data_IF_805318455396
#
_entry.id   IF_805318455396
#
_cell.length_a   1.000
_cell.length_b   1.000
_cell.length_c   1.000
_cell.angle_alpha   90.00
_cell.angle_beta   90.00
_cell.angle_gamma   90.00
#
_symmetry.space_group_name_H-M   'P 1'
#
loop_
_entity.id
_entity.type
_entity.pdbx_description
1 polymer ?
#
# COMPACT_ATOMS: atom_id res chain seq x y z
N UNK A 1 -2.80 -19.57 8.17
CA UNK A 1 -1.86 -19.10 7.18
C UNK A 1 -1.29 -19.40 6.15
N UNK A 2 -1.08 -19.17 4.81
CA UNK A 2 -0.71 -19.88 3.36
C UNK A 2 0.32 -18.52 3.13
N UNK A 3 0.90 -19.30 2.57
CA UNK A 3 2.01 -18.58 1.05
C UNK A 3 1.72 -18.53 -0.58
N UNK A 4 1.87 -17.75 -0.99
CA UNK A 4 1.51 -17.48 -2.86
C UNK A 4 1.75 -16.46 -3.01
N UNK A 5 1.80 -16.82 -4.72
CA UNK A 5 1.50 -15.20 -5.28
C UNK A 5 0.61 -15.55 -6.68
N UNK A 6 0.75 -13.90 -7.13
CA UNK A 6 -0.02 -14.27 -8.38
C UNK A 6 0.02 -14.78 -8.99
N UNK A 7 -0.87 -15.58 -9.99
CA UNK A 7 -0.31 -16.21 -11.53
C UNK A 7 0.01 -15.47 -12.36
N UNK A 8 -0.74 -14.23 -12.88
CA UNK A 8 -0.45 -13.31 -13.37
C UNK A 8 0.87 -12.97 -13.15
N UNK A 9 1.72 -12.61 -14.59
CA UNK A 9 3.25 -12.41 -14.38
C UNK A 9 3.33 -10.59 -13.88
N UNK A 10 2.42 -9.82 -14.73
CA UNK A 10 2.85 -8.74 -14.32
C UNK A 10 2.39 -7.83 -12.71
N UNK A 11 1.22 -9.24 -12.16
CA UNK A 11 1.16 -8.65 -10.78
C UNK A 11 2.32 -8.56 -9.94
N UNK A 12 2.58 -9.65 -10.48
CA UNK A 12 3.85 -10.27 -9.74
C UNK A 12 5.00 -9.56 -9.49
N UNK A 13 5.58 -9.24 -10.82
CA UNK A 13 6.50 -8.38 -11.11
C UNK A 13 6.52 -6.61 -11.06
N UNK A 14 5.65 -6.28 -10.68
CA UNK A 14 4.77 -4.93 -10.33
C UNK A 14 4.70 -4.85 -8.94
N UNK A 15 4.07 -5.48 -8.32
CA UNK A 15 3.71 -5.78 -6.70
C UNK A 15 5.52 -5.80 -6.22
N UNK A 16 5.04 -5.14 -4.71
CA UNK A 16 5.76 -5.21 -3.85
C UNK A 16 6.28 -6.50 -3.40
N UNK A 17 5.38 -7.55 -3.68
CA UNK A 17 5.78 -9.13 -3.15
C UNK A 17 5.79 -9.73 -3.84
N UNK A 18 4.30 -10.94 -3.70
CA UNK A 18 3.76 -12.08 -4.38
C UNK A 18 2.16 -11.53 -5.50
N UNK A 19 2.34 -9.83 -5.49
CA UNK A 19 1.03 -9.25 -6.21
C UNK A 19 -0.57 -9.81 -5.77
N UNK A 20 -0.26 -10.26 -4.54
CA UNK A 20 -1.80 -10.31 -4.38
C UNK A 20 -2.53 -9.43 -4.08
N UNK A 21 -2.36 -8.62 -3.48
CA UNK A 21 -3.59 -7.71 -3.32
C UNK A 21 -4.36 -6.69 -4.46
N UNK A 22 -2.87 -6.44 -5.63
CA UNK A 22 -3.63 -6.39 -6.76
C UNK A 22 -4.35 -7.58 -7.56
N UNK A 23 -4.18 -8.70 -7.15
CA UNK A 23 -4.61 -9.96 -7.78
C UNK A 23 -6.52 -9.85 -6.99
N UNK A 24 -6.14 -9.87 -5.88
CA UNK A 24 -7.32 -9.83 -5.37
C UNK A 24 -8.56 -8.50 -5.80
N UNK A 25 -7.76 -7.19 -5.96
CA UNK A 25 -8.72 -6.12 -6.15
C UNK A 25 -9.26 -6.58 -7.52
N UNK A 26 -7.96 -6.68 -8.53
CA UNK A 26 -8.72 -6.89 -10.04
C UNK A 26 -9.48 -7.67 -10.09
N UNK A 27 -9.28 -9.28 -9.26
CA UNK A 27 -10.55 -10.21 -9.77
C UNK A 27 -11.69 -9.94 -9.09
N UNK A 28 -11.78 -9.29 -7.85
CA UNK A 28 -13.06 -8.61 -7.39
C UNK A 28 -13.65 -7.17 -8.51
N UNK A 29 -13.08 -6.73 -8.86
CA UNK A 29 -13.62 -5.89 -9.81
C UNK A 29 -14.40 -6.44 -11.36
N UNK A 30 -13.43 -7.37 -11.55
CA UNK A 30 -13.64 -8.32 -13.02
C UNK A 30 -15.07 -8.83 -12.25
N UNK A 31 -15.24 -9.28 -11.67
CA UNK A 31 -16.52 -10.32 -11.16
C UNK A 31 -17.58 -8.85 -10.54
N UNK A 32 -17.47 -7.59 -10.57
CA UNK A 32 -18.88 -6.78 -10.68
C UNK A 32 -18.72 -6.99 -8.70
N UNK A 33 -17.83 -7.43 -8.02
CA UNK A 33 -18.23 -8.03 -6.68
C UNK A 33 -18.14 -6.68 -5.36
N UNK A 34 -17.08 -5.98 -6.16
CA UNK A 34 -16.64 -3.95 -5.38
C UNK A 34 -16.57 -3.15 -6.98
N UNK A 35 -17.62 -2.48 -6.35
CA UNK A 35 -17.69 -1.34 -7.91
C UNK A 35 -15.93 -0.07 -7.90
N UNK A 36 -15.48 -0.39 -7.00
CA UNK A 36 -14.20 -0.02 -6.87
C UNK A 36 -13.07 -0.40 -5.17
N UNK A 37 -11.88 0.16 -5.65
CA UNK A 37 -10.75 -0.73 -4.87
C UNK A 37 -10.15 1.25 -4.44
N UNK A 38 -10.18 1.06 -2.57
CA UNK A 38 -9.40 2.36 -2.21
C UNK A 38 -8.10 2.00 -1.82
N UNK A 39 -7.16 2.40 -2.70
CA UNK A 39 -5.52 2.12 -2.99
C UNK A 39 -4.96 3.65 -2.62
N UNK A 40 -3.82 3.95 -2.50
CA UNK A 40 -2.80 4.82 -2.56
C UNK A 40 -2.29 5.06 -3.90
N UNK A 41 -2.15 6.26 -4.88
CA UNK A 41 -1.33 6.19 -5.80
C UNK A 41 -0.31 7.47 -5.72
N UNK A 42 0.32 7.45 -6.85
CA UNK A 42 1.11 8.65 -7.06
C UNK A 42 0.25 9.92 -7.81
N UNK A 43 0.75 11.21 -7.57
CA UNK A 43 -0.28 12.01 -8.08
C UNK A 43 0.60 12.52 -9.52
N UNK A 44 -0.84 12.82 -10.17
CA UNK A 44 -0.62 12.69 -12.06
C UNK A 44 1.19 13.36 -12.48
N UNK A 45 0.77 14.94 -11.56
CA UNK A 45 1.67 16.06 -11.84
C UNK A 45 3.25 15.92 -10.94
N UNK A 46 3.02 15.32 -9.90
CA UNK A 46 3.89 14.91 -8.70
C UNK A 46 4.55 13.79 -8.71
N UNK A 47 5.56 12.82 -9.15
CA UNK A 47 5.63 11.84 -8.58
C UNK A 47 6.65 11.36 -7.04
N UNK A 48 6.70 12.33 -6.21
CA UNK A 48 6.37 12.56 -5.05
C UNK A 48 5.11 12.70 -4.23
N UNK A 49 4.73 12.92 -4.36
CA UNK A 49 3.29 12.89 -3.96
C UNK A 49 2.84 11.99 -4.04
N UNK A 50 1.38 11.43 -2.71
CA UNK A 50 0.36 10.42 -3.04
C UNK A 50 -0.50 10.52 -2.00
N UNK A 51 -1.93 10.16 -2.83
CA UNK A 51 -2.47 10.76 -2.23
C UNK A 51 -3.51 9.09 -2.17
N UNK A 52 -4.64 9.09 -1.40
CA UNK A 52 -5.80 7.90 -1.72
C UNK A 52 -6.62 8.20 -2.97
N UNK A 53 -7.41 7.19 -3.54
CA UNK A 53 -7.83 7.08 -4.69
C UNK A 53 -8.70 5.53 -4.75
N UNK A 54 -10.31 6.00 -5.51
CA UNK A 54 -11.12 5.14 -5.52
C UNK A 54 -10.55 4.63 -7.14
N UNK A 55 -10.09 3.13 -7.08
CA UNK A 55 -9.92 2.56 -8.47
C UNK A 55 -10.49 1.67 -8.99
N UNK A 56 -11.01 1.69 -10.22
CA UNK A 56 -12.30 1.18 -11.00
C UNK A 56 -11.76 0.15 -12.08
N UNK A 57 -10.52 0.08 -12.23
CA UNK A 57 -10.29 -0.63 -13.56
C UNK A 57 -8.61 -1.43 -13.31
N UNK A 58 -8.68 -2.76 -13.21
CA UNK A 58 -7.29 -3.27 -13.35
C UNK A 58 -6.10 -1.97 -13.87
N UNK A 59 -6.43 -1.59 -15.21
CA UNK A 59 -5.11 -0.45 -15.08
C UNK A 59 -5.45 0.61 -13.89
N UNK A 60 -5.92 1.09 -13.26
CA UNK A 60 -6.04 1.84 -12.06
C UNK A 60 -5.30 1.36 -11.13
N UNK A 61 -5.78 0.41 -10.68
CA UNK A 61 -5.07 -0.83 -10.12
C UNK A 61 -3.64 -0.81 -9.45
N UNK A 62 -3.19 -1.01 -10.65
CA UNK A 62 -1.90 -0.61 -11.02
C UNK A 62 -0.70 0.35 -10.72
N UNK A 63 -1.97 1.29 -11.14
CA UNK A 63 -1.04 2.43 -10.86
C UNK A 63 -0.64 2.62 -9.40
N UNK A 64 -1.68 2.13 -8.22
CA UNK A 64 -0.96 1.95 -6.98
C UNK A 64 -0.09 1.28 -6.67
N UNK A 65 0.68 0.67 -7.35
CA UNK A 65 2.03 -0.58 -7.74
C UNK A 65 3.15 0.67 -7.03
N UNK A 66 3.99 -0.36 -5.96
CA UNK A 66 5.08 -0.31 -4.76
C UNK A 66 4.46 0.00 -3.78
N UNK A 67 5.35 -0.21 -2.89
CA UNK A 67 4.97 0.26 -1.46
C UNK A 67 5.05 2.04 -0.93
N UNK A 68 4.39 2.78 -0.13
CA UNK A 68 4.67 3.92 -0.44
C UNK A 68 4.91 4.05 1.34
N UNK A 69 6.44 4.29 1.73
CA UNK A 69 6.95 4.47 3.01
C UNK A 69 6.58 6.12 3.34
N UNK A 70 5.45 6.60 3.51
CA UNK A 70 5.40 7.62 3.89
C UNK A 70 4.00 7.66 4.27
N UNK A 71 3.56 8.96 5.23
CA UNK A 71 2.43 8.95 5.85
C UNK A 71 1.65 9.61 4.79
N UNK A 72 0.28 8.94 4.24
CA UNK A 72 -0.94 9.57 3.50
C UNK A 72 -2.72 9.27 3.92
N UNK A 73 -2.71 11.04 4.27
CA UNK A 73 -3.96 10.72 4.85
C UNK A 73 -5.38 10.13 3.96
N UNK A 74 -5.25 8.46 4.21
CA UNK A 74 -6.26 7.82 3.85
C UNK A 74 -7.61 7.98 3.77
N UNK A 75 -7.93 8.73 5.17
CA UNK A 75 -8.96 8.99 6.10
C UNK A 75 -10.08 9.78 5.26
N UNK A 76 -9.67 10.92 4.90
CA UNK A 76 -9.82 12.16 3.65
C UNK A 76 -11.09 10.99 2.96
N UNK A 77 -11.05 9.96 2.22
CA UNK A 77 -11.86 9.30 1.31
C UNK A 77 -12.84 8.40 1.93
N UNK A 78 -13.13 8.52 3.47
CA UNK A 78 -14.02 8.07 4.43
C UNK A 78 -15.56 9.33 3.85
N UNK A 79 -15.53 10.27 4.18
CA UNK A 79 -16.43 11.40 3.43
C UNK A 79 -17.20 11.24 1.91
N UNK A 80 -16.04 10.39 0.81
CA UNK A 80 -16.36 10.64 -0.26
C UNK A 80 -17.63 8.99 -0.42
N UNK A 81 -16.80 7.91 0.43
CA UNK A 81 -17.40 6.32 0.01
C UNK A 81 -18.38 6.67 1.29
N UNK A 82 -18.79 7.67 1.79
CA UNK A 82 -20.35 7.23 2.82
C UNK A 82 -21.41 8.06 1.78
N UNK A 83 -21.28 8.94 0.56
CA UNK A 83 -22.07 9.61 -0.20
C UNK A 83 -23.18 8.47 -1.29
N UNK A 84 -21.91 7.60 -1.40
CA UNK A 84 -22.56 6.34 -2.53
C UNK A 84 -23.50 5.53 -2.60
N UNK A 85 -23.82 4.72 -3.27
CA UNK A 85 -24.02 3.08 -2.45
C UNK A 85 -23.14 2.35 -2.81
N UNK A 86 -22.19 2.14 -3.07
CA UNK A 86 -21.21 1.43 -4.14
C UNK A 86 -20.37 0.95 -2.89
N UNK A 87 -19.79 -0.62 -3.44
CA UNK A 87 -19.60 -1.77 -2.19
C UNK A 87 -17.68 -1.19 -2.58
N UNK A 88 -17.02 -1.07 -1.82
CA UNK A 88 -15.14 -1.19 -1.97
C UNK A 88 -14.60 -2.18 -1.44
N UNK A 89 -13.39 -2.60 -1.87
CA UNK A 89 -12.11 -3.26 -1.40
C UNK A 89 -11.62 -1.79 -0.41
N UNK A 90 -11.23 -2.22 0.64
CA UNK A 90 -10.16 -1.51 0.88
C UNK A 90 -8.92 -1.80 1.24
N UNK A 91 -7.72 -1.17 0.81
CA UNK A 91 -6.04 -1.95 1.48
C UNK A 91 -5.81 -0.70 2.00
N UNK A 92 -5.34 -0.93 2.90
CA UNK A 92 -4.42 -0.04 3.87
C UNK A 92 -3.86 -0.89 4.69
N UNK A 93 -2.97 0.10 5.63
CA UNK A 93 -1.69 -0.23 6.71
C UNK A 93 -2.77 -1.04 7.75
N UNK A 94 -2.17 -1.56 8.78
CA UNK A 94 -2.69 -2.43 10.13
C UNK A 94 -3.59 -0.61 11.02
N UNK A 95 -2.86 0.34 10.53
CA UNK A 95 -2.95 1.42 11.70
C UNK A 95 -4.83 2.44 10.79
N UNK A 96 -4.15 1.86 9.74
CA UNK A 96 -5.67 2.42 8.85
C UNK A 96 -6.92 2.05 8.63
N UNK A 97 -6.69 0.68 8.91
CA UNK A 97 -7.72 -0.51 8.72
C UNK A 97 -8.29 -0.47 10.60
N UNK A 98 -7.72 0.20 11.29
CA UNK A 98 -8.19 0.15 12.78
C UNK A 98 -9.06 1.49 12.51
N UNK A 99 -8.39 2.47 12.47
CA UNK A 99 -9.11 3.63 11.28
C UNK A 99 -10.30 3.91 11.10
N UNK A 100 -10.77 2.55 10.06
CA UNK A 100 -12.06 2.55 9.47
C UNK A 100 -12.81 1.90 9.99
N UNK A 101 -12.04 0.77 10.83
CA UNK A 101 -13.30 0.21 11.58
C UNK A 101 -13.92 0.95 13.12
N UNK A 102 -13.14 1.19 13.41
CA UNK A 102 -13.93 2.72 14.20
C UNK A 102 -14.65 3.44 13.93
N UNK A 103 -14.43 4.05 12.47
CA UNK A 103 -15.25 4.99 11.84
C UNK A 103 -16.80 3.81 11.45
N UNK A 104 -16.24 3.10 10.94
CA UNK A 104 -18.02 1.84 10.91
C UNK A 104 -18.52 1.53 12.22
N UNK A 105 -18.16 2.09 13.25
CA UNK A 105 -18.50 1.40 13.93
C UNK A 105 -19.71 2.89 14.65
N UNK A 106 -19.17 4.07 13.98
CA UNK A 106 -20.21 5.25 14.27
C UNK A 106 -20.87 5.39 13.45
N UNK A 107 -20.42 5.14 12.29
CA UNK A 107 -21.31 5.99 11.12
C UNK A 107 -21.61 3.72 10.34
N UNK A 108 -22.95 3.28 10.60
CA UNK A 108 -23.22 2.29 9.94
C UNK A 108 -22.85 1.96 8.33
N UNK A 109 -23.41 3.08 7.73
CA UNK A 109 -23.83 3.19 6.70
C UNK A 109 -22.42 3.01 5.77
N UNK A 110 -20.98 3.18 6.44
CA UNK A 110 -19.89 3.06 5.93
C UNK A 110 -19.45 1.25 5.84
N UNK A 111 -20.28 0.75 7.28
CA UNK A 111 -20.24 -0.83 6.97
C UNK A 111 -20.88 -1.36 5.54
N UNK A 112 -22.08 -0.38 5.33
CA UNK A 112 -22.22 -1.28 3.84
C UNK A 112 -21.75 -0.81 2.34
N UNK A 113 -20.76 0.11 2.69
CA UNK A 113 -20.05 0.63 1.42
C UNK A 113 -18.24 -0.30 1.62
N UNK A 114 -18.50 -0.81 2.60
CA UNK A 114 -17.06 -1.73 2.99
C UNK A 114 -17.32 -2.79 2.29
N UNK A 115 -17.35 -3.62 1.51
CA UNK A 115 -17.44 -4.74 1.01
C UNK A 115 -16.12 -5.87 1.61
N UNK A 116 -14.75 -5.13 1.78
CA UNK A 116 -13.76 -6.30 2.25
C UNK A 116 -12.60 -5.41 2.40
N UNK A 117 -11.37 -5.91 3.34
CA UNK A 117 -10.32 -4.88 4.25
C UNK A 117 -9.51 -5.85 3.40
N UNK A 118 -8.28 -5.40 2.92
CA UNK A 118 -7.34 -6.08 2.98
C UNK A 118 -5.76 -5.43 3.85
N UNK A 119 -5.41 -5.60 4.58
CA UNK A 119 -4.19 -5.01 5.22
C UNK A 119 -3.21 -6.17 4.81
N UNK A 120 -2.42 -5.11 4.40
CA UNK A 120 -0.44 -4.86 4.36
C UNK A 120 0.15 -5.12 5.22
N UNK A 121 1.17 -5.71 5.48
CA UNK A 121 1.83 -5.67 6.70
C UNK A 121 2.62 -4.96 7.00
N UNK A 122 2.95 -4.06 8.26
CA UNK A 122 3.46 -2.51 8.69
C UNK A 122 4.19 -2.64 10.22
N UNK A 123 5.64 -2.80 9.93
CA UNK A 123 6.38 -2.26 11.08
C UNK A 123 6.56 -0.95 11.37
N UNK A 124 7.32 -0.28 10.73
CA UNK A 124 7.24 1.47 10.62
C UNK A 124 6.75 2.03 9.24
N UNK A 125 6.28 3.42 9.69
CA UNK A 125 5.91 4.14 8.40
C UNK A 125 6.76 5.19 8.73
N UNK A 126 6.74 6.58 7.85
CA UNK A 126 7.63 7.41 8.15
C UNK A 126 6.93 9.04 7.85
N UNK A 127 7.01 9.75 8.16
CA UNK A 127 6.81 10.96 8.04
C UNK A 127 7.21 11.46 7.00
N UNK A 128 6.75 12.53 6.14
CA UNK A 128 6.88 13.06 4.80
C UNK A 128 8.33 13.62 4.96
N UNK A 129 8.87 13.98 5.85
CA UNK A 129 10.20 15.09 5.98
C UNK A 129 11.23 13.89 5.54
N UNK A 130 10.84 12.56 5.78
CA UNK A 130 11.81 11.60 5.49
C UNK A 130 12.32 11.56 4.07
N UNK A 131 11.29 11.44 3.31
CA UNK A 131 11.36 11.70 1.83
C UNK A 131 11.69 12.94 0.97
N UNK A 132 11.94 13.80 1.79
CA UNK A 132 11.87 15.03 1.65
C UNK A 132 13.37 15.30 2.15
N UNK A 133 14.34 15.04 2.72
CA UNK A 133 15.20 14.80 3.27
C UNK A 133 16.45 13.98 2.12
N UNK A 134 15.68 12.44 1.91
CA UNK A 134 16.12 12.24 0.70
C UNK A 134 16.27 12.69 -0.67
N UNK A 135 15.24 13.63 -0.98
CA UNK A 135 14.92 14.29 -2.15
C UNK A 135 16.01 14.98 -1.89
N UNK A 136 16.23 16.15 -0.80
CA UNK A 136 17.49 16.86 -1.11
C UNK A 136 18.91 16.54 -0.49
N UNK A 137 18.84 15.22 -0.55
CA UNK A 137 20.61 14.35 -0.44
C UNK A 137 20.48 14.03 -1.81
N UNK A 138 19.35 13.65 -2.38
CA UNK A 138 19.64 13.20 -4.16
C UNK A 138 20.73 14.19 -4.92
N UNK A 139 20.09 15.85 -4.69
CA UNK A 139 20.30 16.60 -5.23
C UNK A 139 19.74 16.73 -7.16
N UNK A 140 18.68 15.87 -6.95
CA UNK A 140 17.96 15.84 -8.30
C UNK A 140 16.62 16.69 -8.53
N UNK A 141 16.50 17.47 -9.26
CA UNK A 141 15.67 18.41 -9.29
C UNK A 141 14.73 18.29 -9.88
N UNK A 142 14.70 17.24 -10.71
CA UNK A 142 13.36 17.13 -11.96
C UNK A 142 13.09 15.54 -11.78
N UNK A 143 12.60 15.49 -11.01
CA UNK A 143 12.26 14.11 -10.32
C UNK A 143 11.44 13.24 -10.95
N UNK A 144 11.75 12.32 -11.89
CA UNK A 144 10.91 11.38 -13.27
C UNK A 144 10.02 10.34 -12.35
N UNK A 145 10.68 9.41 -11.50
CA UNK A 145 10.43 8.44 -10.48
C UNK A 145 11.47 8.48 -9.45
N UNK A 146 10.01 7.99 -8.33
CA UNK A 146 10.52 7.65 -6.86
C UNK A 146 10.24 6.24 -5.85
N UNK A 147 10.88 5.29 -6.12
CA UNK A 147 10.59 3.91 -5.50
C UNK A 147 10.95 3.76 -3.98
N UNK A 148 9.93 3.08 -3.20
CA UNK A 148 10.54 3.44 -1.83
C UNK A 148 11.22 1.83 -2.03
N UNK A 149 10.74 0.79 -2.70
CA UNK A 149 11.53 -0.51 -2.64
C UNK A 149 11.48 -0.64 -3.87
N UNK A 150 12.86 -0.56 -4.43
CA UNK A 150 13.44 -1.09 -5.77
C UNK A 150 14.39 -1.96 -5.76
N UNK A 151 14.84 -2.88 -6.74
CA UNK A 151 16.18 -3.16 -7.31
C UNK A 151 17.20 -3.06 -7.72
N UNK A 152 18.16 -2.72 -6.95
CA UNK A 152 20.08 -2.10 -7.67
C UNK A 152 20.83 -2.89 -7.32
N UNK A 153 21.35 -3.32 -8.66
CA UNK A 153 23.22 -4.62 -7.77
C UNK A 153 22.76 -5.36 -7.22
N UNK A 154 21.40 -6.01 -7.29
CA UNK A 154 20.88 -7.13 -6.09
C UNK A 154 20.69 -6.60 -4.66
N UNK A 155 20.69 -5.10 -4.13
CA UNK A 155 20.06 -4.74 -3.11
C UNK A 155 18.74 -4.21 -3.35
N UNK A 156 17.97 -4.07 -2.27
CA UNK A 156 16.54 -3.37 -2.31
C UNK A 156 16.84 -2.20 -1.76
N UNK A 157 16.29 -1.09 -2.07
CA UNK A 157 16.28 0.12 -1.70
C UNK A 157 15.46 1.36 -2.17
N UNK A 158 15.28 2.35 -1.70
CA UNK A 158 14.75 3.50 -2.26
C UNK A 158 15.86 4.28 -3.20
N UNK A 159 14.89 4.39 -4.48
CA UNK A 159 16.03 4.86 -5.56
C UNK A 159 14.75 6.59 -6.19
N UNK A 160 15.58 7.22 -6.76
CA UNK A 160 15.41 8.24 -7.10
C UNK A 160 15.87 8.57 -8.69
N UNK A 161 14.84 8.64 -9.99
CA UNK A 161 15.65 8.77 -11.03
C UNK A 161 15.24 10.19 -11.84
N UNK A 162 15.88 11.28 -11.87
CA UNK A 162 15.72 11.94 -12.27
C UNK A 162 15.37 11.75 -14.19
N UNK A 163 14.85 13.58 -14.75
CA UNK A 163 14.12 13.28 -16.16
C UNK A 163 15.72 12.56 -16.79
N UNK A 164 16.92 13.35 -16.70
CA UNK A 164 18.07 13.10 -17.01
C UNK A 164 18.28 11.96 -17.06
N UNK A 165 18.30 11.06 -16.08
CA UNK A 165 18.73 9.57 -16.03
C UNK A 165 19.55 9.60 -14.82
N UNK A 166 19.97 10.75 -14.03
CA UNK A 166 20.77 10.59 -12.49
C UNK A 166 20.13 9.93 -12.12
N UNK A 167 20.61 9.33 -11.09
CA UNK A 167 19.88 8.39 -9.85
C UNK A 167 20.56 8.77 -9.00
N UNK A 168 19.36 7.98 -7.67
CA UNK A 168 20.22 8.01 -6.18
C UNK A 168 19.58 6.91 -5.53
N UNK A 169 20.72 6.26 -4.93
CA UNK A 169 19.86 5.09 -4.09
C UNK A 169 20.31 4.95 -2.90
N UNK A 170 19.85 3.93 -2.06
CA UNK A 170 20.26 4.20 -0.49
C UNK A 170 19.71 2.78 -0.22
N UNK A 171 20.60 1.95 -0.19
CA UNK A 171 20.17 0.49 0.25
C UNK A 171 19.53 0.16 1.43
N UNK A 172 18.51 -0.60 1.48
CA UNK A 172 17.89 -0.93 3.00
C UNK A 172 18.10 -0.52 3.96
N UNK A 173 19.11 -1.33 4.41
CA UNK A 173 19.81 -0.83 6.13
C UNK A 173 20.02 1.17 6.15
N UNK A 174 20.30 1.63 5.71
CA UNK A 174 20.74 2.79 5.11
C UNK A 174 19.06 3.14 4.93
N UNK A 175 18.41 2.81 4.71
CA UNK A 175 16.82 3.54 4.12
C UNK A 175 16.20 3.16 5.37
N UNK A 176 16.09 2.04 6.30
CA UNK A 176 15.53 1.48 7.31
C UNK A 176 16.09 2.57 8.78
N UNK A 177 16.94 2.74 8.62
CA UNK A 177 18.32 3.79 9.66
C UNK A 177 16.95 5.12 9.86
N UNK A 178 16.57 5.80 8.66
CA UNK A 178 15.42 7.09 8.94
C UNK A 178 14.43 6.71 9.49
N UNK A 179 13.97 5.44 10.10
CA UNK A 179 12.67 5.33 11.03
C UNK A 179 12.98 5.43 12.55
N UNK A 180 14.59 6.09 12.96
CA UNK A 180 14.97 6.06 13.81
C UNK A 180 14.51 7.49 14.56
N UNK A 181 14.40 8.60 12.96
CA UNK A 181 14.77 10.13 13.30
C UNK A 181 12.91 10.20 12.77
N UNK A 182 12.31 9.95 11.95
CA UNK A 182 11.08 10.28 10.59
C UNK A 182 9.98 9.21 11.32
N UNK A 183 9.82 8.23 12.07
CA UNK A 183 9.14 7.51 12.22
C UNK A 183 7.65 8.67 13.06
N UNK A 184 6.80 8.26 12.83
CA UNK A 184 5.48 9.51 13.39
C UNK A 184 5.43 8.32 15.00
N UNK A 185 5.04 9.21 15.81
CA UNK A 185 4.61 8.41 17.40
C UNK A 185 4.31 7.35 17.27
N UNK A 186 2.67 7.89 16.56
CA UNK A 186 1.67 6.29 16.84
C UNK A 186 2.74 4.88 16.76
N UNK A 187 3.89 4.74 15.19
CA UNK A 187 3.93 3.91 14.82
C UNK A 187 4.88 3.02 16.32
N UNK A 188 5.87 3.89 16.75
CA UNK A 188 6.49 3.20 17.77
C UNK A 188 5.03 2.62 19.61
N UNK A 189 3.73 2.92 19.33
CA UNK A 189 2.95 2.36 20.15
C UNK A 189 2.40 1.77 19.08
N UNK A 190 2.59 1.50 18.45
CA UNK A 190 1.52 0.54 17.39
C UNK A 190 1.92 -1.17 17.73
N UNK A 191 0.75 -1.53 18.37
CA UNK A 191 0.81 -3.07 18.45
C UNK A 191 0.47 -4.51 17.69
N UNK A 192 0.25 -3.51 16.47
CA UNK A 192 -0.67 -4.05 15.24
C UNK A 192 0.39 -4.21 13.89
N UNK A 193 1.19 -5.30 13.94
CA UNK A 193 2.00 -5.36 12.99
C UNK A 193 1.66 -6.23 11.45
N UNK A 194 0.36 -7.20 11.95
CA UNK A 194 0.13 -8.01 10.67
C UNK A 194 -1.54 -7.86 10.59
N UNK A 195 -2.07 -6.80 10.64
CA UNK A 195 -3.54 -6.06 10.34
C UNK A 195 -4.76 -6.51 10.61
N UNK A 196 -4.85 -6.72 12.22
CA UNK A 196 -5.96 -7.87 13.42
C UNK A 196 -7.07 -8.02 12.71
N UNK A 197 -7.56 -6.78 12.40
CA UNK A 197 -8.64 -6.17 12.16
C UNK A 197 -9.00 -6.10 10.59
N UNK A 198 -8.13 -6.62 9.92
CA UNK A 198 -8.56 -6.55 8.32
C UNK A 198 -9.33 -7.88 7.65
N UNK A 199 -10.37 -8.35 6.66
CA UNK A 199 -10.99 -9.60 6.81
C UNK A 199 -9.52 -10.51 5.65
N UNK A 200 -8.74 -9.98 5.06
CA UNK A 200 -7.45 -10.55 4.65
C UNK A 200 -6.14 -9.66 4.87
N UNK A 201 -4.89 -10.03 5.63
CA UNK A 201 -3.56 -9.46 5.58
C UNK A 201 -2.92 -10.48 5.22
N UNK A 202 -1.70 -9.71 4.10
CA UNK A 202 -0.71 -9.74 3.42
C UNK A 202 0.55 -9.16 3.71
N UNK A 203 1.49 -10.30 3.74
CA UNK A 203 3.17 -9.44 3.99
C UNK A 203 3.95 -10.53 3.02
N UNK A 204 5.63 -9.98 3.14
CA UNK A 204 6.30 -10.50 2.60
C UNK A 204 6.51 -12.02 2.84
N UNK A 205 6.70 -13.36 1.86
CA UNK A 205 6.89 -14.30 2.00
C UNK A 205 8.66 -14.46 0.78
N UNK A 206 9.41 -13.72 1.88
CA UNK A 206 10.74 -13.69 1.26
C UNK A 206 11.85 -15.58 0.82
N UNK A 207 10.90 -16.28 1.43
CA UNK A 207 11.46 -17.55 0.62
C UNK A 207 10.62 -18.06 -0.48
N UNK A 208 9.80 -17.51 -0.96
CA UNK A 208 9.22 -17.56 -2.12
C UNK A 208 10.25 -17.19 -3.32
N UNK A 209 11.13 -15.98 -3.06
CA UNK A 209 11.87 -14.50 -4.10
C UNK A 209 10.78 -13.75 -3.97
N UNK A 210 9.55 -13.89 -4.73
CA UNK A 210 8.57 -13.15 -5.02
C UNK A 210 6.95 -14.16 -4.73
N UNK A 211 7.01 -13.82 -3.33
CA UNK A 211 5.82 -14.26 -2.37
C UNK A 211 5.02 -14.09 -1.53
N UNK A 212 3.97 -13.87 -1.22
CA UNK A 212 2.96 -13.31 -0.37
C UNK A 212 2.71 -14.35 0.75
N UNK A 213 2.84 -14.31 2.17
CA UNK A 213 2.04 -14.63 3.45
C UNK A 213 0.57 -14.00 3.15
N UNK A 214 -0.30 -15.01 3.77
CA UNK A 214 -1.79 -14.62 3.64
C UNK A 214 -1.82 -15.41 4.47
N UNK A 215 -2.94 -14.33 5.60
CA UNK A 215 -3.77 -14.40 6.65
C UNK A 215 -4.86 -14.34 6.34
N UNK A 216 -5.65 -15.50 6.77
CA UNK A 216 -7.13 -14.74 6.37
C UNK A 216 -8.00 -15.27 7.36
N UNK A 217 -8.84 -14.60 7.81
CA UNK A 217 -9.27 -13.90 9.11
C UNK A 217 -10.81 -14.23 9.12
N UNK A 218 -11.30 -14.02 8.36
CA UNK A 218 -13.11 -14.99 7.97
C UNK A 218 -13.47 -15.28 7.09
N UNK A 219 -14.69 -15.93 6.92
CA UNK A 219 -15.50 -16.57 6.29
C UNK A 219 -15.32 -15.72 4.95
N UNK A 220 -15.80 -14.27 4.67
CA UNK A 220 -15.60 -13.49 3.70
C UNK A 220 -14.13 -13.49 2.93
N UNK A 221 -13.48 -13.44 3.28
CA UNK A 221 -11.75 -13.58 2.62
C UNK A 221 -11.44 -15.24 2.51
N UNK A 222 -11.84 -16.15 2.71
CA UNK A 222 -11.67 -17.73 2.50
C UNK A 222 -12.50 -17.78 1.48
N UNK A 223 -13.90 -17.02 1.40
CA UNK A 223 -14.32 -17.71 0.05
C UNK A 223 -13.78 -16.77 -1.30
N UNK A 224 -12.86 -16.19 -1.63
CA UNK A 224 -12.49 -15.57 -2.05
C UNK A 224 -11.00 -15.83 -3.07
#
# INVERSE_FOLDING_TARGET
>A
MYKGYSTDSRERELGSSGGLASAVACYLLKQGVVDGVIGIISERLNPTSFKPAILRTPEEVYSAFGSKYTLVPTNIIINEISKTTEKFLFIGLPCQIQGLQKAIEINTHLRDRIFMTISVFCGFNMERKATEFLIKKSKISDIKTLQYRSIKNAETGFLITGCKGDEFFIDKHGYTLLNMFFSPERCWKCYDLTGEFADLSLGDAWELKKGSRVIVRNEKANNI
#
